data_IF_717702966630
#
_entry.id   IF_717702966630
#
_cell.length_a   1.000
_cell.length_b   1.000
_cell.length_c   1.000
_cell.angle_alpha   90.00
_cell.angle_beta   90.00
_cell.angle_gamma   90.00
#
_symmetry.space_group_name_H-M   'P 1'
#
loop_
_entity.id
_entity.type
_entity.pdbx_description
1 polymer ?
#
# COMPACT_ATOMS: atom_id res chain seq x y z
N UNK A 1 -39.73 -53.75 2.10
CA UNK A 1 -38.35 -53.83 2.02
C UNK A 1 -37.54 -52.35 2.80
N UNK A 2 -37.56 -52.57 4.23
CA UNK A 2 -37.12 -53.35 5.24
C UNK A 2 -35.75 -53.49 5.54
N UNK A 3 -35.16 -52.90 6.65
CA UNK A 3 -33.94 -52.97 7.46
C UNK A 3 -32.62 -53.07 6.97
N UNK A 4 -31.56 -52.50 7.02
CA UNK A 4 -30.96 -52.39 8.81
C UNK A 4 -29.50 -51.97 8.65
N UNK A 5 -29.70 -51.13 9.96
CA UNK A 5 -29.04 -51.12 11.04
C UNK A 5 -26.83 -51.09 11.17
N UNK A 6 -26.21 -50.59 11.21
CA UNK A 6 -24.93 -50.67 11.30
C UNK A 6 -24.16 -49.74 12.74
N UNK A 7 -24.54 -49.56 13.68
CA UNK A 7 -23.96 -48.75 14.62
C UNK A 7 -22.64 -49.07 15.44
N UNK A 8 -21.66 -48.52 16.14
CA UNK A 8 -20.67 -48.30 17.08
C UNK A 8 -19.32 -49.13 16.60
N UNK A 9 -18.10 -48.41 17.03
CA UNK A 9 -16.99 -48.79 17.86
C UNK A 9 -16.31 -47.89 18.64
N UNK A 10 -15.80 -47.48 20.32
CA UNK A 10 -15.82 -46.54 20.49
C UNK A 10 -14.04 -47.80 21.06
N UNK A 11 -13.22 -47.59 20.97
CA UNK A 11 -11.93 -47.86 22.05
C UNK A 11 -10.95 -46.37 22.36
N UNK A 12 -10.71 -46.64 23.54
CA UNK A 12 -10.18 -45.72 24.48
C UNK A 12 -8.50 -46.19 24.21
N UNK A 13 -7.63 -45.70 24.31
CA UNK A 13 -6.12 -45.86 25.02
C UNK A 13 -5.70 -44.59 25.71
N UNK A 14 -4.94 -44.82 26.96
CA UNK A 14 -4.19 -43.99 27.71
C UNK A 14 -2.80 -44.14 27.43
N UNK A 15 -2.36 -43.40 27.12
CA UNK A 15 -1.08 -43.30 27.56
C UNK A 15 -0.46 -42.60 28.20
N UNK A 16 0.18 -43.12 29.32
CA UNK A 16 0.69 -42.65 30.50
C UNK A 16 2.43 -42.57 30.05
N UNK A 17 2.85 -41.32 30.35
CA UNK A 17 4.30 -41.56 31.31
C UNK A 17 5.66 -40.80 30.04
N UNK A 18 5.56 -39.51 30.53
CA UNK A 18 7.40 -39.18 30.72
C UNK A 18 7.60 -38.26 31.28
N UNK A 19 7.95 -38.30 32.86
CA UNK A 19 8.03 -36.98 33.35
C UNK A 19 9.64 -36.71 33.50
N UNK A 20 10.24 -35.72 32.58
CA UNK A 20 11.30 -35.00 32.42
C UNK A 20 11.84 -33.90 33.31
N UNK A 21 12.24 -34.23 34.62
CA UNK A 21 12.77 -33.00 35.41
C UNK A 21 13.84 -31.94 34.24
N UNK A 22 13.08 -31.02 33.99
CA UNK A 22 14.18 -30.21 33.55
C UNK A 22 14.55 -28.96 34.82
N UNK A 23 16.04 -29.38 34.99
CA UNK A 23 16.54 -27.71 35.79
C UNK A 23 16.77 -26.65 35.48
N UNK A 24 16.64 -25.68 36.22
CA UNK A 24 16.10 -24.45 35.65
C UNK A 24 17.59 -23.94 35.67
N UNK A 25 17.77 -23.53 33.88
CA UNK A 25 18.48 -22.61 33.62
C UNK A 25 18.21 -21.19 34.38
N UNK A 26 19.69 -20.87 35.11
CA UNK A 26 19.82 -19.12 35.65
C UNK A 26 20.00 -18.76 34.40
N UNK A 27 19.34 -17.88 33.74
CA UNK A 27 19.57 -17.46 32.94
C UNK A 27 19.55 -15.80 33.61
N UNK A 28 21.53 -15.49 33.36
CA UNK A 28 21.80 -14.09 34.29
C UNK A 28 20.72 -12.93 33.24
N UNK A 29 20.29 -12.34 33.85
CA UNK A 29 19.67 -10.86 33.75
C UNK A 29 20.68 -10.08 33.49
N UNK A 30 21.08 -9.91 32.19
CA UNK A 30 21.79 -8.63 31.44
C UNK A 30 20.98 -7.92 30.86
N UNK A 31 19.77 -7.50 30.75
CA UNK A 31 19.41 -6.81 30.03
C UNK A 31 19.52 -5.37 30.66
N UNK A 32 20.52 -5.23 29.16
CA UNK A 32 20.70 -3.37 29.23
C UNK A 32 20.30 -3.05 28.42
N UNK A 33 19.37 -1.92 29.45
CA UNK A 33 18.32 -1.36 28.62
C UNK A 33 18.55 -0.24 27.58
N UNK A 34 18.51 -0.98 26.21
CA UNK A 34 19.26 0.25 24.96
C UNK A 34 17.94 1.21 25.51
N UNK A 35 18.78 2.54 26.20
CA UNK A 35 17.61 3.40 25.61
C UNK A 35 17.77 4.07 24.03
N UNK A 36 17.21 3.60 23.32
CA UNK A 36 17.04 4.34 21.87
C UNK A 36 16.58 5.92 22.06
N UNK A 37 17.71 6.35 21.98
CA UNK A 37 18.03 7.63 22.31
C UNK A 37 17.71 8.03 20.53
N UNK A 38 15.89 8.87 20.37
CA UNK A 38 15.72 8.85 19.03
C UNK A 38 16.50 10.26 19.09
N UNK A 39 17.58 9.73 17.94
CA UNK A 39 17.96 11.18 17.67
C UNK A 39 17.57 11.60 16.51
N UNK A 40 16.91 12.86 16.90
CA UNK A 40 16.65 13.51 15.85
C UNK A 40 17.12 14.05 14.99
N UNK A 41 16.71 13.42 13.54
CA UNK A 41 17.27 14.29 12.22
C UNK A 41 15.95 15.33 11.76
N UNK A 42 15.78 16.35 12.92
CA UNK A 42 14.92 17.53 12.60
C UNK A 42 15.19 17.96 11.06
N UNK A 43 14.90 17.81 10.03
CA UNK A 43 14.58 18.49 8.63
C UNK A 43 13.96 19.29 8.86
N UNK A 44 14.47 20.57 9.68
CA UNK A 44 13.93 21.95 9.63
C UNK A 44 12.39 22.01 9.34
N UNK A 45 10.98 21.89 9.80
CA UNK A 45 9.93 21.58 9.40
C UNK A 45 9.46 23.36 9.30
N UNK A 46 9.79 23.47 8.57
CA UNK A 46 9.46 25.20 7.89
C UNK A 46 7.78 25.11 7.93
N UNK A 47 7.43 25.01 9.12
CA UNK A 47 5.89 25.99 8.88
C UNK A 47 4.94 25.24 8.18
N UNK A 48 5.20 24.14 7.94
CA UNK A 48 3.68 23.13 7.44
C UNK A 48 3.05 23.27 7.71
N UNK A 49 2.21 23.80 7.46
CA UNK A 49 0.00 23.98 8.05
C UNK A 49 0.02 22.73 7.97
N UNK A 50 -0.81 22.42 9.27
CA UNK A 50 -1.59 21.11 9.65
C UNK A 50 -1.92 20.91 8.47
N UNK A 51 -2.24 19.46 8.27
CA UNK A 51 -3.57 18.80 7.16
C UNK A 51 -4.52 17.60 8.22
N UNK A 52 -5.53 17.48 7.35
CA UNK A 52 -6.44 16.60 8.24
C UNK A 52 -6.86 15.99 7.17
N UNK A 53 -7.84 14.73 7.19
CA UNK A 53 -8.11 14.01 6.39
C UNK A 53 -9.43 12.81 7.17
N UNK A 54 -10.34 12.71 6.91
CA UNK A 54 -11.51 12.40 6.79
C UNK A 54 -11.92 10.46 6.28
N UNK A 55 -11.87 9.72 7.03
CA UNK A 55 -12.10 8.07 6.59
C UNK A 55 -13.84 8.28 5.59
N UNK A 56 -13.88 7.32 4.73
CA UNK A 56 -14.99 7.15 4.29
C UNK A 56 -16.45 7.71 4.62
N UNK A 57 -16.46 7.47 5.89
CA UNK A 57 -17.67 7.44 6.88
C UNK A 57 -17.78 8.70 7.27
N UNK A 58 -16.44 8.89 7.50
CA UNK A 58 -16.77 10.35 8.68
C UNK A 58 -16.67 10.62 10.13
N UNK A 59 -16.46 9.27 10.32
CA UNK A 59 -16.15 8.85 11.53
C UNK A 59 -15.35 9.12 12.35
N UNK A 60 -13.76 9.27 11.60
CA UNK A 60 -12.96 9.74 12.40
C UNK A 60 -12.31 10.68 11.47
N UNK A 61 -11.11 11.36 12.10
CA UNK A 61 -10.15 12.79 11.67
C UNK A 61 -8.60 12.33 11.88
N UNK A 62 -8.41 11.94 10.90
CA UNK A 62 -6.51 12.17 10.94
C UNK A 62 -6.11 13.46 10.53
N UNK A 63 -5.29 14.31 11.97
CA UNK A 63 -4.14 15.16 11.59
C UNK A 63 -2.44 15.30 12.04
N UNK A 64 -2.24 15.48 10.66
CA UNK A 64 -0.54 15.45 10.84
C UNK A 64 -0.13 16.77 9.83
N UNK A 65 1.24 16.86 9.60
CA UNK A 65 2.18 18.00 8.98
C UNK A 65 1.68 17.56 7.25
N UNK A 66 1.56 17.90 6.10
CA UNK A 66 0.69 17.48 5.15
C UNK A 66 1.43 16.32 4.78
N UNK A 67 2.92 16.25 4.38
CA UNK A 67 3.78 15.32 3.85
C UNK A 67 3.32 13.98 4.29
N UNK A 68 3.46 13.97 6.14
CA UNK A 68 2.98 12.97 6.92
C UNK A 68 1.28 12.10 6.22
N UNK A 69 0.37 13.54 6.28
CA UNK A 69 -1.07 13.43 6.43
C UNK A 69 -0.75 12.52 5.13
N UNK A 70 -0.22 13.16 3.36
CA UNK A 70 -0.45 12.58 2.68
C UNK A 70 0.19 11.09 2.36
N UNK A 71 1.25 10.83 3.25
CA UNK A 71 1.74 9.66 3.13
C UNK A 71 0.99 8.26 3.56
N UNK A 72 1.07 9.04 4.20
CA UNK A 72 -0.74 8.17 5.62
C UNK A 72 -1.80 7.30 4.66
N UNK A 73 -2.51 8.48 4.01
CA UNK A 73 -3.73 8.31 3.21
C UNK A 73 -3.26 7.48 2.17
N UNK A 74 -2.03 7.46 1.55
CA UNK A 74 -1.67 6.63 0.15
C UNK A 74 -1.46 5.36 0.99
N UNK A 75 -0.73 4.64 1.91
CA UNK A 75 -0.60 3.49 2.63
C UNK A 75 -1.92 3.11 3.21
N UNK A 76 -2.29 3.82 3.81
CA UNK A 76 -3.82 3.23 3.82
C UNK A 76 -4.73 2.68 3.08
N UNK A 77 -4.62 3.46 1.56
CA UNK A 77 -5.75 2.99 0.61
C UNK A 77 -5.12 1.99 -0.27
N UNK A 78 -3.40 1.88 0.17
CA UNK A 78 -2.81 0.70 -0.39
C UNK A 78 -2.86 -1.09 0.27
N UNK A 79 -3.27 -0.64 1.81
CA UNK A 79 -3.25 -1.31 2.49
C UNK A 79 -4.60 -2.57 2.43
N UNK A 80 -4.11 -3.80 2.98
CA UNK A 80 -5.50 -4.43 3.30
C UNK A 80 -6.68 -3.81 4.13
N UNK A 81 -6.49 -2.80 4.82
CA UNK A 81 -8.24 -1.46 4.99
C UNK A 81 -8.22 -0.82 4.23
N UNK A 82 -7.91 -0.52 2.66
CA UNK A 82 -7.90 0.55 1.80
C UNK A 82 -9.07 0.48 1.24
N UNK A 83 -10.11 -0.05 1.74
CA UNK A 83 -11.75 0.16 1.34
C UNK A 83 -12.32 0.86 2.18
N UNK A 84 -11.99 1.55 3.87
CA UNK A 84 -12.26 2.46 4.69
C UNK A 84 -11.82 3.78 4.00
N UNK A 85 -10.71 3.87 2.88
CA UNK A 85 -10.24 5.02 2.23
C UNK A 85 -10.18 5.62 1.23
N UNK A 86 -10.64 4.66 0.43
CA UNK A 86 -11.40 4.48 -1.28
C UNK A 86 -11.15 5.91 -1.66
N UNK A 87 -12.49 6.62 -1.01
CA UNK A 87 -12.76 8.24 -1.05
C UNK A 87 -12.30 9.61 -0.81
N UNK A 88 -11.14 8.94 0.49
CA UNK A 88 -10.06 9.66 1.58
C UNK A 88 -9.58 10.38 0.50
N UNK A 89 -8.87 12.17 1.16
CA UNK A 89 -8.07 13.08 0.19
C UNK A 89 -7.37 13.66 1.65
N UNK A 90 -6.82 14.11 1.45
CA UNK A 90 -5.94 15.11 2.29
C UNK A 90 -6.49 16.43 2.19
N UNK A 91 -6.53 17.61 2.93
CA UNK A 91 -7.50 18.61 3.34
C UNK A 91 -5.90 19.83 3.92
N UNK A 92 -5.07 20.47 2.98
CA UNK A 92 -4.42 21.12 3.17
C UNK A 92 -4.82 22.16 4.35
N UNK A 93 -4.55 22.63 5.09
CA UNK A 93 -4.15 23.74 5.52
C UNK A 93 -5.54 23.50 6.49
N UNK A 94 -6.08 22.55 7.45
CA UNK A 94 -7.50 22.33 8.07
C UNK A 94 -6.51 20.98 9.74
N UNK A 95 -7.19 21.82 10.14
CA UNK A 95 -7.30 20.91 11.67
C UNK A 95 -8.83 19.93 11.91
N UNK A 96 -8.80 19.07 12.45
CA UNK A 96 -10.03 17.63 12.60
C UNK A 96 -10.61 18.57 13.15
N UNK A 97 -10.46 19.57 14.60
CA UNK A 97 -11.31 20.49 14.94
C UNK A 97 -11.92 21.32 13.87
N UNK A 98 -11.63 22.02 13.14
CA UNK A 98 -12.51 22.80 12.16
C UNK A 98 -13.41 21.92 11.55
N UNK A 99 -13.34 20.61 11.77
CA UNK A 99 -14.57 19.91 11.01
C UNK A 99 -15.24 19.03 12.16
N UNK A 100 -15.16 19.44 13.09
CA UNK A 100 -16.20 19.16 14.19
C UNK A 100 -15.38 17.97 15.10
N UNK A 101 -14.56 17.70 14.95
CA UNK A 101 -13.68 16.79 15.85
C UNK A 101 -13.00 16.92 17.16
N UNK A 102 -13.62 17.04 18.22
CA UNK A 102 -12.17 17.34 19.51
C UNK A 102 -12.34 16.06 20.30
N UNK A 103 -12.60 15.04 19.93
CA UNK A 103 -12.27 13.96 20.79
C UNK A 103 -11.20 13.00 20.20
N UNK A 104 -10.01 13.31 20.94
CA UNK A 104 -8.62 12.70 21.20
C UNK A 104 -9.06 11.51 21.26
N UNK A 105 -8.34 11.09 19.84
CA UNK A 105 -8.11 9.14 20.39
C UNK A 105 -6.57 8.63 20.40
N UNK A 106 -6.01 7.59 20.58
CA UNK A 106 -5.55 6.44 20.54
C UNK A 106 -4.39 7.17 19.39
N UNK A 107 -2.96 7.10 19.88
CA UNK A 107 -2.13 7.45 18.36
C UNK A 107 -1.90 6.58 17.73
N UNK A 108 -1.81 6.75 16.55
CA UNK A 108 -2.14 5.87 15.31
C UNK A 108 -0.41 5.14 15.46
N UNK A 109 -0.50 3.33 15.76
CA UNK A 109 0.80 3.08 15.98
C UNK A 109 1.46 2.65 14.42
N UNK A 110 0.82 2.63 13.04
CA UNK A 110 0.84 2.50 11.92
C UNK A 110 1.81 3.60 11.33
N UNK A 111 1.72 4.85 11.95
CA UNK A 111 2.09 6.12 11.56
C UNK A 111 2.29 6.98 12.04
N UNK A 112 3.94 7.21 12.81
CA UNK A 112 4.20 8.17 13.71
C UNK A 112 4.24 9.74 12.88
N UNK A 113 3.62 10.46 14.15
CA UNK A 113 3.33 11.93 14.22
C UNK A 113 1.98 12.30 13.78
N UNK A 114 0.57 10.93 13.50
CA UNK A 114 -0.71 11.15 13.21
C UNK A 114 -1.15 10.73 14.69
N UNK A 115 -2.24 11.99 14.92
CA UNK A 115 -3.20 11.91 15.52
C UNK A 115 -4.85 11.66 15.15
N UNK A 116 -5.13 10.98 15.70
CA UNK A 116 -6.54 11.14 15.58
C UNK A 116 -8.06 11.60 16.31
N UNK A 117 -8.73 12.01 15.73
CA UNK A 117 -9.71 12.69 16.51
C UNK A 117 -11.11 12.06 16.36
N UNK A 118 -12.18 12.71 16.95
CA UNK A 118 -13.27 12.17 16.51
C UNK A 118 -14.26 12.37 16.97
N UNK A 119 -15.38 12.58 17.08
CA UNK A 119 -16.68 13.68 17.08
C UNK A 119 -16.74 13.47 18.86
N UNK A 120 -17.12 12.22 19.23
CA UNK A 120 -17.53 11.30 20.67
C UNK A 120 -16.95 9.93 20.57
N UNK A 121 -16.45 9.37 22.26
CA UNK A 121 -16.11 8.28 22.25
C UNK A 121 -16.95 7.04 21.96
N UNK A 122 -18.27 7.05 21.35
CA UNK A 122 -19.07 6.59 20.05
C UNK A 122 -18.38 6.00 19.04
N UNK A 123 -17.91 7.10 18.56
CA UNK A 123 -17.57 7.19 17.20
C UNK A 123 -15.73 6.14 17.53
N UNK A 124 -15.19 6.04 18.37
CA UNK A 124 -13.93 5.29 18.49
C UNK A 124 -14.20 4.05 18.70
N UNK A 125 -15.72 3.65 19.21
CA UNK A 125 -16.28 2.38 18.99
C UNK A 125 -16.90 1.86 17.50
N UNK A 126 -17.21 2.80 16.86
CA UNK A 126 -17.73 2.57 15.72
C UNK A 126 -16.52 2.33 14.61
N UNK A 127 -15.42 3.13 15.07
CA UNK A 127 -14.61 2.85 13.98
C UNK A 127 -13.58 1.53 14.43
N UNK A 128 -13.18 1.17 15.57
CA UNK A 128 -12.93 0.37 15.71
C UNK A 128 -13.78 -0.94 14.93
N UNK A 129 -14.94 -1.05 15.02
CA UNK A 129 -15.59 -2.13 14.26
C UNK A 129 -15.50 -2.11 12.85
N UNK A 130 -15.64 -0.64 12.19
CA UNK A 130 -15.20 -0.80 11.13
C UNK A 130 -13.69 -1.05 10.22
N UNK A 131 -12.75 -1.04 11.31
CA UNK A 131 -11.65 -1.97 11.04
C UNK A 131 -11.79 -3.49 11.00
N UNK A 132 -12.59 -3.19 12.06
CA UNK A 132 -12.79 -5.19 12.49
C UNK A 132 -13.25 -5.91 11.03
N UNK A 133 -14.65 -4.81 10.92
CA UNK A 133 -15.21 -5.37 9.63
C UNK A 133 -14.18 -5.16 8.30
N UNK A 134 -13.41 -4.73 7.58
CA UNK A 134 -12.75 -4.15 6.93
C UNK A 134 -12.15 -5.29 6.89
N UNK A 135 -11.51 -5.74 7.87
CA UNK A 135 -10.29 -6.80 8.21
C UNK A 135 -10.93 -8.21 7.72
N UNK A 136 -11.81 -8.48 8.53
CA UNK A 136 -12.89 -9.67 8.13
C UNK A 136 -13.18 -9.74 7.17
N UNK A 137 -14.03 -8.79 6.26
CA UNK A 137 -13.66 -8.71 4.78
C UNK A 137 -12.56 -9.09 3.88
N UNK A 138 -11.75 -8.48 4.04
CA UNK A 138 -10.32 -9.24 3.11
C UNK A 138 -9.66 -9.77 3.98
N UNK A 139 -10.10 -10.99 4.91
CA UNK A 139 -9.56 -12.18 5.86
C UNK A 139 -11.07 -13.37 4.77
N UNK A 140 -11.41 -12.44 4.49
CA UNK A 140 -12.96 -13.79 3.91
C UNK A 140 -12.52 -13.63 2.29
N UNK A 141 -11.87 -12.64 1.24
CA UNK A 141 -11.90 -12.53 -0.02
C UNK A 141 -10.89 -13.55 -0.25
N UNK A 142 -9.48 -13.30 0.03
CA UNK A 142 -8.51 -14.10 0.38
C UNK A 142 -8.22 -15.32 0.97
N UNK A 143 -9.32 -15.88 1.95
CA UNK A 143 -9.17 -17.34 2.26
C UNK A 143 -7.96 -17.10 3.23
N UNK A 144 -8.16 -16.06 4.17
CA UNK A 144 -6.76 -15.69 5.37
C UNK A 144 -6.72 -16.18 6.42
N UNK A 145 -5.92 -16.46 7.16
CA UNK A 145 -5.91 -16.61 8.56
C UNK A 145 -6.41 -15.09 9.19
N UNK A 146 -6.62 -14.86 10.35
CA UNK A 146 -6.36 -13.50 11.04
C UNK A 146 -5.40 -13.24 11.48
N UNK A 147 -4.28 -14.20 12.02
CA UNK A 147 -3.07 -13.47 12.21
C UNK A 147 -2.51 -12.56 10.93
N UNK A 148 -2.47 -13.86 9.94
CA UNK A 148 -1.92 -13.47 8.90
C UNK A 148 -2.33 -12.37 8.19
N UNK A 149 -3.50 -11.70 7.66
CA UNK A 149 -4.18 -10.21 7.53
C UNK A 149 -3.70 -9.28 8.57
N UNK A 150 -3.77 -9.60 10.11
CA UNK A 150 -3.68 -9.01 11.01
C UNK A 150 -1.70 -8.42 10.76
N UNK A 151 -0.84 -9.15 10.54
CA UNK A 151 0.47 -9.32 9.88
C UNK A 151 0.88 -8.36 8.65
N UNK A 152 -0.23 -8.91 7.73
CA UNK A 152 -0.39 -7.76 6.42
C UNK A 152 -0.47 -6.19 6.56
N UNK A 153 -1.34 -6.03 7.90
CA UNK A 153 -1.57 -5.10 7.99
C UNK A 153 -0.48 -3.96 8.74
N UNK A 154 0.26 -4.50 9.53
CA UNK A 154 1.62 -4.52 10.35
C UNK A 154 2.65 -4.07 9.41
N UNK A 155 2.50 -5.23 8.41
CA UNK A 155 3.94 -4.76 7.53
C UNK A 155 3.79 -4.00 6.37
N UNK A 156 2.64 -3.27 5.86
CA UNK A 156 1.96 -2.14 5.13
C UNK A 156 2.59 -0.56 5.81
N UNK A 157 2.62 -0.63 7.32
CA UNK A 157 2.48 0.43 8.35
C UNK A 157 3.98 1.43 7.25
N UNK A 158 3.87 2.33 8.10
CA UNK A 158 5.78 3.26 7.92
C UNK A 158 6.30 2.19 8.91
N UNK A 159 7.57 2.77 8.14
CA UNK A 159 8.79 1.06 8.29
C UNK A 159 9.44 1.84 9.52
N UNK A 160 9.59 3.17 10.18
CA UNK A 160 9.75 3.15 11.42
C UNK A 160 8.17 3.06 12.18
N UNK A 161 7.28 2.71 12.29
CA UNK A 161 6.57 2.56 13.16
C UNK A 161 6.73 1.57 14.13
N UNK A 162 6.01 1.92 15.53
CA UNK A 162 5.57 0.97 16.46
C UNK A 162 5.59 -0.54 16.18
N UNK A 163 4.64 -0.63 14.99
CA UNK A 163 3.49 -1.99 15.03
C UNK A 163 4.65 -1.93 14.23
N UNK A 164 5.58 -2.06 12.47
CA UNK A 164 6.22 -3.00 11.81
C UNK A 164 7.31 -2.59 12.25
N UNK A 165 7.77 -2.21 13.18
CA UNK A 165 9.66 -2.79 14.54
C UNK A 165 9.06 -3.96 14.80
N UNK A 166 7.81 -3.93 15.84
CA UNK A 166 7.70 -5.44 16.51
C UNK A 166 7.34 -6.52 16.06
N UNK A 167 7.11 -6.30 14.33
CA UNK A 167 6.68 -7.27 13.27
C UNK A 167 8.16 -7.31 12.08
N UNK A 168 9.13 -6.69 12.71
CA UNK A 168 10.31 -6.82 11.78
C UNK A 168 10.35 -7.86 10.94
N UNK A 169 10.92 -9.01 11.52
CA UNK A 169 11.47 -10.29 11.34
C UNK A 169 10.26 -11.30 10.68
N UNK A 170 8.89 -11.30 11.18
CA UNK A 170 7.54 -11.67 10.30
C UNK A 170 7.43 -10.84 9.28
N UNK A 171 7.64 -9.21 8.93
CA UNK A 171 7.56 -8.69 7.63
C UNK A 171 8.57 -9.22 6.96
N UNK A 172 9.40 -9.43 6.60
CA UNK A 172 10.52 -9.96 6.15
C UNK A 172 10.41 -11.56 5.74
N UNK A 173 9.75 -12.10 6.28
CA UNK A 173 9.39 -13.49 5.97
C UNK A 173 7.78 -13.63 5.40
N UNK A 174 6.99 -12.40 5.31
CA UNK A 174 5.71 -12.28 4.85
C UNK A 174 6.19 -11.76 3.24
N UNK A 175 7.34 -10.68 3.23
CA UNK A 175 7.91 -10.55 1.79
C UNK A 175 7.93 -11.81 0.89
N UNK A 176 9.10 -12.81 1.53
CA UNK A 176 9.34 -13.61 0.60
C UNK A 176 8.15 -14.54 0.32
N UNK A 177 7.20 -15.00 1.27
CA UNK A 177 6.44 -15.70 1.39
C UNK A 177 4.78 -15.52 0.95
N UNK A 178 4.86 -14.10 0.42
CA UNK A 178 3.36 -13.63 0.00
C UNK A 178 3.92 -13.46 -1.29
N UNK A 179 2.56 -13.25 -2.37
CA UNK A 179 3.04 -12.11 -3.32
C UNK A 179 1.76 -11.04 -3.38
N UNK A 180 1.96 -9.95 -3.56
CA UNK A 180 0.85 -8.41 -3.26
C UNK A 180 0.63 -8.51 -5.04
N UNK A 181 -0.45 -8.19 -5.29
CA UNK A 181 -0.76 -7.68 -6.64
C UNK A 181 -1.67 -6.56 -6.98
N UNK A 182 -1.72 -5.89 -7.49
CA UNK A 182 -2.91 -4.86 -8.14
C UNK A 182 -3.64 -4.65 -9.20
N UNK A 183 -4.66 -4.40 -9.85
CA UNK A 183 -4.56 -4.38 -10.78
C UNK A 183 -4.67 -2.58 -11.59
N UNK A 184 -4.72 -2.44 -13.06
CA UNK A 184 -4.68 -1.10 -12.94
C UNK A 184 -6.47 -1.03 -14.23
N UNK A 185 -7.01 -0.37 -13.60
CA UNK A 185 -8.03 0.10 -13.97
C UNK A 185 -7.86 1.57 -14.87
N UNK A 186 -9.00 1.41 -16.07
CA UNK A 186 -9.06 2.94 -17.03
C UNK A 186 -10.09 3.70 -15.92
N UNK A 187 -9.30 5.23 -15.51
CA UNK A 187 -10.09 5.69 -14.38
C UNK A 187 -11.37 6.50 -14.89
N UNK A 188 -11.57 6.21 -16.08
CA UNK A 188 -12.99 6.27 -16.82
C UNK A 188 -14.04 5.61 -17.24
N UNK A 189 -13.31 4.41 -17.60
CA UNK A 189 -14.17 3.35 -18.20
C UNK A 189 -14.26 2.05 -17.01
N UNK A 190 -13.37 2.39 -15.40
CA UNK A 190 -13.44 0.88 -15.05
C UNK A 190 -12.77 -0.23 -15.83
N UNK A 191 -12.50 0.30 -16.81
CA UNK A 191 -12.08 -1.25 -17.65
C UNK A 191 -10.72 -1.92 -17.07
N UNK A 192 -10.29 -3.12 -16.78
CA UNK A 192 -9.43 -3.46 -16.33
C UNK A 192 -8.25 -3.25 -17.25
N UNK A 193 -6.55 -3.07 -17.24
CA UNK A 193 -5.86 -2.80 -18.39
C UNK A 193 -4.92 -4.02 -18.29
N UNK A 194 -3.68 -3.49 -17.07
CA UNK A 194 -2.49 -4.73 -16.65
C UNK A 194 -2.76 -5.45 -15.23
N UNK A 195 -2.07 -5.72 -14.46
CA UNK A 195 -1.98 -6.22 -13.22
C UNK A 195 -0.70 -5.84 -12.80
N UNK A 196 0.04 -6.05 -11.66
CA UNK A 196 0.95 -5.68 -10.99
C UNK A 196 1.50 -6.92 -9.81
N UNK A 197 2.28 -7.02 -9.87
CA UNK A 197 2.88 -8.29 -9.38
C UNK A 197 4.31 -7.99 -8.91
N UNK A 198 4.44 -8.39 -7.07
CA UNK A 198 5.83 -8.55 -6.41
C UNK A 198 5.38 -8.85 -5.57
N UNK A 199 6.82 -8.99 -4.57
CA UNK A 199 6.55 -9.09 -3.02
C UNK A 199 5.45 -8.26 -2.32
N UNK A 200 4.84 -9.03 -1.39
CA UNK A 200 3.99 -7.96 -0.68
C UNK A 200 4.09 -6.69 0.02
N UNK A 201 4.76 -6.62 0.78
CA UNK A 201 5.10 -4.92 1.59
C UNK A 201 5.67 -4.62 0.24
N UNK A 202 7.04 -5.00 -0.23
CA UNK A 202 7.11 -4.05 -1.81
C UNK A 202 5.73 -3.23 -2.71
N UNK A 203 5.17 -4.19 -3.18
CA UNK A 203 4.17 -4.12 -3.74
C UNK A 203 3.38 -2.92 -3.06
N UNK A 204 2.98 -2.90 -1.96
CA UNK A 204 2.31 -2.40 -1.39
C UNK A 204 2.79 -1.04 -0.93
N UNK A 205 3.91 -0.52 -0.88
CA UNK A 205 4.28 0.30 -0.96
C UNK A 205 4.75 1.06 -2.21
N UNK A 206 4.91 0.27 -3.53
CA UNK A 206 4.61 1.01 -4.83
C UNK A 206 3.37 1.51 -5.52
N UNK A 207 2.69 0.68 -5.04
CA UNK A 207 1.04 1.53 -5.16
C UNK A 207 0.92 2.41 -3.97
N UNK A 208 1.25 2.29 -2.80
CA UNK A 208 1.10 3.54 -1.75
C UNK A 208 1.74 4.89 -2.58
N UNK A 209 3.29 4.60 -3.37
CA UNK A 209 3.97 5.82 -3.96
C UNK A 209 2.89 5.99 -5.40
N UNK A 210 2.60 5.16 -5.91
CA UNK A 210 1.68 5.31 -6.95
C UNK A 210 0.07 6.65 -6.62
N UNK A 211 -0.13 6.15 -5.18
CA UNK A 211 -1.82 6.69 -4.97
C UNK A 211 -1.30 8.06 -4.21
N UNK A 212 0.22 8.71 -3.94
CA UNK A 212 0.84 10.16 -3.51
C UNK A 212 1.35 10.67 -4.67
N UNK A 213 0.75 10.37 -5.84
CA UNK A 213 1.52 11.06 -7.31
C UNK A 213 0.50 11.52 -8.26
N UNK A 214 1.08 11.99 -9.39
CA UNK A 214 0.29 12.22 -10.25
C UNK A 214 -0.74 10.77 -10.94
N UNK A 215 -0.21 10.10 -10.74
CA UNK A 215 -1.45 8.14 -11.06
C UNK A 215 -2.17 8.39 -10.22
N UNK A 216 -2.72 9.18 -9.09
CA UNK A 216 -4.00 8.50 -8.08
C UNK A 216 -4.91 8.12 -9.15
N UNK A 217 -4.99 8.84 -9.84
CA UNK A 217 -6.38 8.53 -10.70
C UNK A 217 -6.67 7.40 -10.92
N UNK A 218 -5.81 6.93 -11.70
CA UNK A 218 -5.70 5.77 -12.28
C UNK A 218 -5.93 4.37 -11.03
N UNK A 219 -5.15 5.03 -9.96
CA UNK A 219 -4.91 3.98 -8.48
C UNK A 219 -5.87 4.16 -7.33
N UNK A 220 -6.82 5.09 -7.86
CA UNK A 220 -7.69 5.25 -6.63
C UNK A 220 -8.35 4.42 -5.74
N UNK A 221 -8.34 3.06 -6.48
CA UNK A 221 -9.86 2.16 -5.95
C UNK A 221 -8.65 1.26 -5.90
N UNK A 222 -7.07 0.88 -5.93
CA UNK A 222 -6.73 -0.26 -6.44
C UNK A 222 -6.05 -0.40 -4.96
N UNK A 223 -6.00 -1.69 -4.63
CA UNK A 223 -5.83 -2.50 -3.38
C UNK A 223 -4.83 -3.58 -3.39
N UNK A 224 -4.01 -3.59 -2.38
CA UNK A 224 -3.23 -5.02 -2.50
C UNK A 224 -3.77 -6.29 -2.23
N UNK A 225 -3.31 -7.47 -3.13
CA UNK A 225 -4.19 -8.08 -2.74
C UNK A 225 -2.92 -9.23 -2.40
N UNK A 226 -2.98 -10.50 -1.77
CA UNK A 226 -2.30 -11.15 -1.34
C UNK A 226 -2.02 -12.64 -2.32
N UNK A 227 -2.48 -12.50 -3.76
CA UNK A 227 -2.38 -13.46 -4.79
C UNK A 227 -1.71 -12.98 -5.41
N UNK A 228 -1.56 -13.91 -7.06
CA UNK A 228 -0.66 -13.43 -8.12
C UNK A 228 -1.81 -13.08 -9.03
N UNK A 229 -1.13 -11.92 -9.80
CA UNK A 229 -2.04 -11.88 -11.35
C UNK A 229 -2.60 -12.55 -12.21
N UNK A 230 -1.80 -14.25 -12.15
CA UNK A 230 -2.52 -15.21 -12.98
C UNK A 230 -3.66 -15.50 -12.24
N UNK A 231 -4.08 -15.84 -10.66
CA UNK A 231 -5.65 -16.03 -10.25
C UNK A 231 -6.11 -14.45 -10.84
N UNK A 232 -5.53 -14.11 -11.05
CA UNK A 232 -6.34 -11.96 -11.37
C UNK A 232 -6.88 -12.31 -12.78
N UNK A 233 -6.70 -13.29 -13.27
CA UNK A 233 -6.72 -13.36 -14.41
C UNK A 233 -5.96 -12.30 -16.07
N UNK A 234 -5.07 -12.53 -15.39
CA UNK A 234 -3.70 -12.04 -16.52
C UNK A 234 -2.61 -12.94 -16.18
N UNK A 235 -2.66 -13.99 -16.92
CA UNK A 235 -1.66 -15.34 -16.65
C UNK A 235 -0.17 -14.89 -17.34
N UNK A 236 -0.18 -14.42 -18.47
CA UNK A 236 0.93 -13.85 -18.93
C UNK A 236 1.86 -12.79 -18.10
N UNK A 237 3.41 -13.00 -18.00
CA UNK A 237 3.93 -12.01 -17.49
C UNK A 237 4.43 -11.36 -19.01
N UNK A 238 4.25 -9.98 -18.49
CA UNK A 238 5.47 -8.99 -19.18
C UNK A 238 6.68 -9.03 -19.60
N UNK A 239 7.24 -9.31 -20.33
CA UNK A 239 9.23 -9.56 -20.64
C UNK A 239 9.46 -8.20 -20.02
N UNK A 240 8.98 -6.94 -19.77
CA UNK A 240 9.97 -5.36 -19.58
C UNK A 240 9.61 -5.24 -17.90
N UNK A 241 10.63 -5.44 -17.10
CA UNK A 241 10.51 -5.28 -15.77
C UNK A 241 10.34 -3.24 -15.93
N UNK A 242 9.46 -3.38 -14.33
CA UNK A 242 9.45 -2.40 -14.35
C UNK A 242 10.68 -1.31 -14.10
N UNK A 243 10.86 0.08 -14.35
CA UNK A 243 12.01 0.88 -14.65
C UNK A 243 11.95 1.81 -13.11
N UNK A 244 10.82 1.78 -12.65
CA UNK A 244 10.73 2.59 -11.24
C UNK A 244 10.67 1.59 -10.33
N UNK A 245 9.82 0.39 -10.25
CA UNK A 245 9.78 -0.64 -9.06
C UNK A 245 10.70 -1.71 -9.80
N UNK A 246 11.80 -2.27 -9.54
CA UNK A 246 12.52 -3.29 -10.08
C UNK A 246 12.21 -5.04 -9.83
N UNK A 247 11.81 -5.60 -8.66
CA UNK A 247 10.56 -6.05 -8.36
C UNK A 247 9.55 -6.56 -8.55
N UNK A 248 8.64 -5.51 -9.17
CA UNK A 248 7.33 -6.04 -9.58
C UNK A 248 7.56 -6.04 -10.91
N UNK A 249 6.82 -6.90 -11.51
CA UNK A 249 6.33 -7.65 -12.85
C UNK A 249 4.81 -7.20 -13.53
N UNK A 250 4.54 -6.26 -14.37
CA UNK A 250 3.58 -6.73 -15.12
C UNK A 250 3.07 -8.02 -15.95
N UNK A 251 1.59 -7.93 -15.70
CA UNK A 251 1.14 -9.14 -16.01
C UNK A 251 0.03 -8.84 -17.06
N UNK A 252 0.10 -9.52 -18.23
CA UNK A 252 -0.79 -9.04 -19.37
C UNK A 252 -2.61 -10.72 -19.18
N UNK A 253 -3.50 -10.25 -20.19
CA UNK A 253 -4.14 -10.84 -20.86
C UNK A 253 -3.63 -12.21 -22.02
N UNK A 254 -3.37 -11.40 -22.70
CA UNK A 254 -2.66 -11.56 -24.05
C UNK A 254 -1.01 -11.75 -24.04
N UNK A 255 -0.86 -12.61 -25.02
CA UNK A 255 0.97 -12.63 -25.20
C UNK A 255 1.31 -12.15 -25.83
N UNK A 256 2.97 -11.11 -25.51
CA UNK A 256 3.27 -9.98 -26.03
C UNK A 256 4.89 -10.27 -26.23
N UNK A 257 5.31 -9.98 -27.42
CA UNK A 257 4.37 -9.50 -28.81
C UNK A 257 3.98 -10.81 -29.17
N UNK A 258 2.20 -10.22 -29.81
CA UNK A 258 2.12 -11.83 -30.54
C UNK A 258 3.17 -12.47 -31.20
N UNK A 259 3.81 -13.72 -31.51
CA UNK A 259 4.44 -14.52 -32.43
C UNK A 259 4.55 -13.88 -34.08
N UNK A 260 3.44 -13.40 -34.23
CA UNK A 260 2.55 -13.08 -36.12
C UNK A 260 2.68 -11.48 -35.83
N UNK A 261 3.32 -10.55 -34.99
CA UNK A 261 3.28 -9.69 -35.29
C UNK A 261 4.38 -9.30 -37.00
N UNK A 262 4.00 -8.15 -37.38
CA UNK A 262 4.40 -7.78 -38.32
C UNK A 262 5.78 -7.24 -37.67
N UNK A 263 7.44 -7.23 -38.33
CA UNK A 263 8.22 -6.05 -37.71
C UNK A 263 7.81 -5.02 -38.22
N UNK A 264 7.32 -3.81 -37.40
CA UNK A 264 7.08 -2.58 -37.56
C UNK A 264 7.00 -1.54 -36.28
N UNK A 265 6.80 -1.96 -35.13
CA UNK A 265 6.11 -1.63 -34.05
C UNK A 265 5.17 -1.72 -32.74
N UNK A 266 5.82 -1.23 -31.98
CA UNK A 266 4.80 -1.91 -30.79
C UNK A 266 4.35 -0.07 -30.46
N UNK A 267 3.26 -0.42 -29.72
CA UNK A 267 2.08 0.88 -30.39
C UNK A 267 0.86 1.38 -31.10
N UNK A 268 0.47 2.41 -31.54
CA UNK A 268 -0.63 2.87 -31.78
C UNK A 268 -0.69 2.02 -33.66
N UNK A 269 0.68 1.88 -33.99
CA UNK A 269 1.07 1.86 -35.46
C UNK A 269 0.50 -0.13 -35.87
N UNK A 270 0.46 -0.80 -34.43
CA UNK A 270 0.07 -2.36 -34.61
C UNK A 270 -0.96 -2.38 -33.64
N UNK A 271 -2.04 -1.92 -33.62
CA UNK A 271 -2.97 -2.15 -32.29
C UNK A 271 -3.93 -3.12 -32.20
N UNK A 272 -3.21 -4.47 -32.78
CA UNK A 272 -3.50 -6.38 -33.87
C UNK A 272 -2.53 -6.87 -32.76
N UNK A 273 -1.26 -6.24 -31.99
CA UNK A 273 -0.08 -6.76 -31.45
C UNK A 273 0.33 -6.81 -30.05
N UNK A 274 -0.66 -5.90 -29.79
CA UNK A 274 -0.22 -5.14 -28.12
C UNK A 274 -1.27 -6.05 -27.65
N UNK A 275 -0.57 -6.08 -26.05
CA UNK A 275 -1.91 -6.30 -25.37
C UNK A 275 -2.73 -5.03 -24.97
N UNK A 276 -3.78 -5.11 -25.36
CA UNK A 276 -4.16 -3.60 -25.42
C UNK A 276 -4.62 -2.90 -24.24
N UNK A 277 -4.63 -3.38 -23.01
CA UNK A 277 -4.03 -3.52 -21.51
C UNK A 277 -3.24 -2.55 -21.46
N UNK A 278 -1.73 -3.08 -21.74
CA UNK A 278 -0.63 -2.52 -21.83
C UNK A 278 -0.39 -0.65 -22.35
N UNK A 279 -1.15 -1.03 -23.44
CA UNK A 279 -1.00 0.43 -24.89
C UNK A 279 -2.08 1.63 -23.50
N UNK A 280 -3.12 0.60 -23.29
CA UNK A 280 -4.11 1.46 -22.97
C UNK A 280 -3.77 2.24 -21.54
N UNK A 281 -2.63 1.62 -20.64
CA UNK A 281 -1.86 1.89 -19.30
C UNK A 281 -1.19 2.79 -19.58
N UNK A 282 -0.64 2.76 -20.37
CA UNK A 282 0.78 3.91 -21.30
C UNK A 282 0.36 5.16 -21.18
N UNK A 283 -1.07 4.86 -22.48
CA UNK A 283 -1.19 6.05 -22.58
C UNK A 283 -2.02 6.94 -21.54
N UNK A 284 -2.77 6.29 -20.57
CA UNK A 284 -3.30 7.06 -19.04
C UNK A 284 -1.94 7.60 -18.40
N UNK A 285 -1.14 6.64 -18.23
CA UNK A 285 -0.17 7.18 -17.61
C UNK A 285 0.38 8.42 -18.38
N UNK A 286 1.14 8.50 -19.79
CA UNK A 286 1.46 9.65 -20.40
C UNK A 286 0.69 10.52 -20.39
N UNK A 287 -0.37 10.13 -20.39
CA UNK A 287 -1.93 11.68 -20.35
C UNK A 287 -1.59 12.15 -18.96
N UNK A 288 -1.51 11.55 -17.74
CA UNK A 288 -1.36 11.75 -16.05
C UNK A 288 -0.07 12.44 -16.22
N UNK A 289 0.96 12.10 -16.46
CA UNK A 289 2.44 12.63 -15.92
C UNK A 289 2.91 13.85 -17.49
N UNK A 290 2.40 13.25 -18.23
CA UNK A 290 3.67 14.09 -19.35
C UNK A 290 2.45 15.39 -19.73
N UNK A 291 1.47 15.19 -20.21
CA UNK A 291 0.11 16.38 -20.39
C UNK A 291 -0.46 17.02 -19.86
N UNK A 292 -0.49 16.48 -18.33
CA UNK A 292 -1.29 17.24 -17.36
C UNK A 292 -2.89 17.73 -17.21
N UNK A 293 -2.89 17.22 -18.15
CA UNK A 293 -4.41 17.18 -18.90
C UNK A 293 -5.47 16.90 -17.90
N UNK A 294 -5.15 15.45 -17.28
CA UNK A 294 -5.96 14.79 -16.08
C UNK A 294 -6.08 15.19 -15.15
N UNK A 295 -4.94 15.57 -14.94
CA UNK A 295 -4.04 15.77 -13.64
C UNK A 295 -5.04 16.97 -13.16
N UNK A 296 -5.36 18.32 -14.19
CA UNK A 296 -6.28 19.61 -14.13
C UNK A 296 -7.25 19.54 -13.02
N UNK A 297 -7.86 18.27 -13.91
CA UNK A 297 -9.42 18.29 -13.67
C UNK A 297 -9.53 17.70 -12.25
N UNK A 298 -9.07 16.43 -12.05
CA UNK A 298 -9.07 15.56 -11.06
C UNK A 298 -8.37 16.55 -9.51
N UNK A 299 -7.36 16.82 -9.94
CA UNK A 299 -6.81 17.51 -8.77
C UNK A 299 -7.23 18.74 -8.47
N UNK A 300 -7.53 19.71 -9.45
CA UNK A 300 -8.71 20.73 -9.06
C UNK A 300 -10.00 20.29 -8.28
N UNK A 301 -10.75 19.44 -9.17
CA UNK A 301 -12.16 18.79 -8.23
C UNK A 301 -11.88 18.34 -6.99
N UNK A 302 -11.12 17.85 -6.22
CA UNK A 302 -10.76 16.74 -5.14
C UNK A 302 -9.63 18.17 -4.31
N UNK A 303 -9.74 19.23 -5.09
CA UNK A 303 -7.93 20.30 -4.20
C UNK A 303 -6.98 19.46 -4.07
N UNK A 304 -5.72 19.09 -4.88
CA UNK A 304 -5.29 18.26 -4.17
C UNK A 304 -3.36 19.07 -4.80
N UNK A 305 -3.72 19.98 -5.13
CA UNK A 305 -2.92 20.88 -5.94
C UNK A 305 -1.28 21.07 -4.99
N UNK A 306 -2.03 21.19 -3.99
CA UNK A 306 -0.60 21.27 -3.04
C UNK A 306 -0.04 19.72 -2.06
N UNK A 307 -0.58 19.00 -2.70
CA UNK A 307 -0.32 17.59 -2.35
C UNK A 307 0.10 16.55 -3.65
N UNK A 308 -0.17 16.46 -4.68
CA UNK A 308 0.12 15.63 -5.91
C UNK A 308 0.88 16.43 -6.71
N UNK A 309 1.84 17.75 -6.25
CA UNK A 309 2.54 18.56 -7.35
C UNK A 309 3.97 17.99 -7.65
N UNK A 310 4.08 16.77 -7.95
CA UNK A 310 5.52 15.88 -7.62
C UNK A 310 5.89 15.89 -9.21
N UNK A 311 7.02 15.61 -9.35
CA UNK A 311 7.75 15.44 -10.60
C UNK A 311 7.66 13.81 -10.80
N UNK A 312 7.03 13.57 -11.96
CA UNK A 312 6.69 11.55 -12.05
C UNK A 312 7.51 10.82 -12.00
N UNK A 313 8.89 11.47 -12.75
CA UNK A 313 9.71 10.46 -12.74
C UNK A 313 11.02 10.56 -11.47
N UNK A 314 10.39 11.48 -10.59
CA UNK A 314 11.08 11.73 -8.58
C UNK A 314 10.43 10.51 -7.50
N UNK A 315 8.97 9.94 -8.19
CA UNK A 315 8.05 9.18 -7.39
C UNK A 315 8.74 7.75 -7.33
N UNK A 316 9.65 7.46 -8.21
CA UNK A 316 9.98 5.72 -8.31
C UNK A 316 10.81 5.80 -7.27
N UNK A 317 11.30 4.45 -7.20
CA UNK A 317 12.07 4.36 -5.83
C UNK A 317 13.69 5.19 -6.31
N UNK A 318 14.42 5.25 -5.10
CA UNK A 318 15.93 6.08 -5.55
C UNK A 318 17.07 5.70 -6.12
N UNK A 319 16.79 4.32 -5.86
CA UNK A 319 17.48 3.19 -6.85
C UNK A 319 16.92 2.84 -8.66
N UNK A 320 15.94 3.36 -8.45
CA UNK A 320 15.87 3.15 -10.33
C UNK A 320 16.00 3.63 -11.26
N UNK A 321 16.34 2.99 -12.32
CA UNK A 321 16.70 3.38 -14.02
C UNK A 321 16.17 4.95 -14.02
N UNK A 322 14.75 5.08 -13.61
CA UNK A 322 14.24 5.96 -14.11
C UNK A 322 14.69 7.63 -13.07
N UNK A 323 15.29 7.29 -11.92
CA UNK A 323 15.54 8.52 -11.22
C UNK A 323 16.99 8.68 -11.15
N UNK A 324 17.41 7.35 -11.73
CA UNK A 324 19.45 7.58 -12.19
C UNK A 324 19.60 8.01 -13.53
N UNK A 325 18.37 8.30 -14.62
CA UNK A 325 18.35 8.52 -15.81
C UNK A 325 17.89 10.18 -15.38
N UNK A 326 17.25 10.40 -14.87
CA UNK A 326 16.58 11.65 -15.02
C UNK A 326 17.74 12.48 -13.71
N UNK A 327 18.49 12.03 -12.64
CA UNK A 327 19.41 12.28 -12.18
C UNK A 327 21.06 12.64 -13.63
N UNK A 328 21.05 12.35 -14.10
CA UNK A 328 22.11 12.39 -15.26
C UNK A 328 21.49 12.91 -16.43
N UNK A 329 20.43 13.67 -16.46
CA UNK A 329 20.26 14.41 -17.64
C UNK A 329 19.66 15.92 -17.13
N UNK A 330 19.42 16.00 -15.99
CA UNK A 330 19.09 17.31 -14.93
C UNK A 330 19.68 17.50 -14.46
N UNK A 331 20.53 16.75 -13.81
CA UNK A 331 21.71 16.99 -12.79
C UNK A 331 21.13 15.95 -11.18
N UNK A 332 22.29 15.68 -10.56
CA UNK A 332 22.18 14.91 -9.36
C UNK A 332 21.16 15.43 -8.30
N UNK A 333 20.59 16.46 -7.96
CA UNK A 333 19.91 17.23 -7.09
C UNK A 333 18.30 17.14 -7.86
N UNK A 334 17.79 17.12 -8.78
CA UNK A 334 16.67 17.32 -9.65
C UNK A 334 15.50 16.20 -8.48
N UNK A 335 15.73 15.16 -7.93
CA UNK A 335 15.11 14.62 -7.72
C UNK A 335 15.41 14.58 -5.88
N UNK A 336 16.36 15.19 -5.22
CA UNK A 336 16.41 15.33 -4.08
C UNK A 336 15.97 16.01 -2.85
N UNK A 337 15.40 17.25 -3.07
CA UNK A 337 14.60 17.66 -2.13
C UNK A 337 12.94 17.32 -2.53
N UNK A 338 12.63 17.11 -1.10
CA UNK A 338 11.50 16.32 -0.64
C UNK A 338 10.09 16.76 -1.54
N UNK A 339 10.09 18.01 -1.93
CA UNK A 339 9.07 18.50 -2.85
C UNK A 339 9.21 18.46 -4.08
N UNK A 340 10.30 17.74 -4.11
CA UNK A 340 10.23 17.14 -5.91
C UNK A 340 9.58 15.55 -5.64
N UNK A 341 9.21 14.72 -4.75
CA UNK A 341 8.42 13.60 -4.87
C UNK A 341 7.39 13.00 -3.64
N UNK A 342 6.71 12.11 -4.05
CA UNK A 342 5.62 11.25 -3.07
C UNK A 342 6.67 11.31 -1.56
N UNK A 343 5.86 11.71 -0.28
CA UNK A 343 6.35 11.28 0.28
C UNK A 343 6.21 9.79 1.48
N UNK A 344 5.27 9.24 0.53
CA UNK A 344 6.06 7.87 0.50
C UNK A 344 7.24 6.88 0.18
N UNK A 345 7.90 7.68 -0.96
CA UNK A 345 9.11 7.38 -1.26
C UNK A 345 10.35 7.25 -0.26
N UNK A 346 10.27 7.83 0.76
CA UNK A 346 11.07 8.53 1.66
C UNK A 346 10.75 7.05 2.43
N UNK A 347 9.94 6.12 2.42
CA UNK A 347 10.33 4.92 3.55
C UNK A 347 11.02 3.60 2.31
N UNK A 348 10.95 4.25 1.07
CA UNK A 348 12.26 3.07 0.83
C UNK A 348 13.66 2.82 1.07
N UNK A 349 14.17 4.10 1.94
CA UNK A 349 15.48 4.57 2.13
C UNK A 349 15.72 4.30 4.45
N UNK A 350 14.54 4.66 4.93
CA UNK A 350 14.67 3.83 5.89
C UNK A 350 14.39 2.96 6.66
#
# INVERSE_FOLDING_TARGET
MANRWGRALVICSLVRGLVASRAPLKLADNVQLLQVTAAGSDAQETATGVSAFLDNERVVCFEAPTRTLEATVATKKASPLGGLYNNTYGISGSACASHGYSFEGTQDECFPGIRTFYKSEVDVQRFKQMEKAALDGFIAAYSLTTDKATLMVACTCHPKSPMRVRNNLMCQLLSTAVVGSWIHANPLTNKTLVCDQGPFEYAARALATLKSSPLLPMHQYDQIAPIGCAKRGFPLMYGATDHCYPQLHMWTRTEQPMRNCPPGGLGEDNPDCDDWGVVESGKIEKALVADGRFENEFVKDKNLSSILSYWPACNCNSKSMVVMHERRVKGQKVCDPVETHSPVRDFWTG
#
